data_IF_858369462886
#
_entry.id   IF_858369462886
#
_cell.length_a   1.000
_cell.length_b   1.000
_cell.length_c   1.000
_cell.angle_alpha   90.00
_cell.angle_beta   90.00
_cell.angle_gamma   90.00
#
_symmetry.space_group_name_H-M   'P 1'
#
loop_
_entity.id
_entity.type
_entity.pdbx_description
1 polymer ?
#
# COMPACT_ATOMS: atom_id res chain seq x y z
N UNK A 1 5.34 -54.06 42.69
CA UNK A 1 3.95 -53.90 41.42
C UNK A 1 4.00 -52.14 41.67
N UNK A 2 4.59 -51.90 40.30
CA UNK A 2 4.24 -50.19 39.90
C UNK A 2 4.88 -49.83 38.48
N UNK A 3 3.81 -49.94 37.49
CA UNK A 3 4.08 -49.87 36.37
C UNK A 3 2.99 -48.91 35.69
N UNK A 4 3.10 -47.65 36.06
CA UNK A 4 2.42 -46.30 35.82
C UNK A 4 2.48 -46.49 34.26
N UNK A 5 1.45 -46.39 33.26
CA UNK A 5 1.14 -46.40 32.25
C UNK A 5 0.35 -44.83 31.43
N UNK A 6 0.94 -43.97 30.88
CA UNK A 6 0.76 -42.95 30.57
C UNK A 6 0.02 -42.49 29.49
N UNK A 7 -0.94 -42.20 30.03
CA UNK A 7 -1.82 -41.75 29.16
C UNK A 7 -1.99 -40.25 28.29
N UNK A 8 -0.80 -40.06 27.63
CA UNK A 8 -0.51 -39.22 26.50
C UNK A 8 -1.96 -38.74 25.62
N UNK A 9 -2.88 -37.66 26.06
CA UNK A 9 -4.23 -37.10 25.56
C UNK A 9 -3.58 -35.87 24.26
N UNK A 10 -2.78 -36.33 23.31
CA UNK A 10 -2.60 -35.05 22.56
C UNK A 10 -3.83 -34.13 22.10
N UNK A 11 -4.04 -32.85 22.57
CA UNK A 11 -4.55 -32.09 22.11
C UNK A 11 -4.39 -31.39 21.17
N UNK A 12 -4.91 -31.87 19.81
CA UNK A 12 -4.66 -30.78 18.47
C UNK A 12 -5.26 -29.97 18.72
N UNK A 13 -4.46 -28.75 19.63
CA UNK A 13 -5.40 -27.42 19.33
C UNK A 13 -5.22 -26.47 17.97
N UNK A 14 -6.28 -26.85 17.17
CA UNK A 14 -6.66 -26.21 16.28
C UNK A 14 -6.85 -24.69 16.41
N UNK A 15 -5.58 -24.47 16.33
CA UNK A 15 -5.58 -22.37 16.68
C UNK A 15 -6.04 -21.74 15.42
N UNK A 16 -7.31 -21.42 15.37
CA UNK A 16 -8.19 -20.78 14.41
C UNK A 16 -8.27 -19.36 15.04
N UNK A 17 -6.64 -18.71 14.44
CA UNK A 17 -7.07 -17.66 14.47
C UNK A 17 -8.06 -16.59 13.75
N UNK A 18 -8.76 -16.77 14.70
CA UNK A 18 -10.15 -15.85 14.35
C UNK A 18 -9.31 -14.50 14.30
N UNK A 19 -9.80 -14.25 12.65
CA UNK A 19 -9.78 -12.69 11.94
C UNK A 19 -10.19 -11.68 13.20
N UNK A 20 -9.20 -10.99 13.71
CA UNK A 20 -10.05 -9.67 14.82
C UNK A 20 -10.87 -8.69 13.99
N UNK A 21 -12.29 -8.58 14.13
CA UNK A 21 -12.77 -7.72 13.29
C UNK A 21 -12.19 -6.38 13.91
N UNK A 22 -11.56 -5.54 12.95
CA UNK A 22 -10.83 -4.06 13.69
C UNK A 22 -12.32 -3.39 13.47
N UNK A 23 -12.18 -2.41 14.31
CA UNK A 23 -13.72 -1.38 13.94
C UNK A 23 -12.50 -0.48 13.01
N UNK A 24 -12.85 0.24 11.79
CA UNK A 24 -12.10 1.13 11.71
C UNK A 24 -13.41 2.37 11.16
N UNK A 25 -12.58 3.43 12.21
CA UNK A 25 -12.98 4.96 12.33
C UNK A 25 -12.78 5.61 10.57
N UNK A 26 -13.21 5.39 9.91
CA UNK A 26 -12.97 6.36 8.75
C UNK A 26 -13.30 7.66 9.17
N UNK A 27 -12.55 8.33 8.64
CA UNK A 27 -12.57 9.79 8.59
C UNK A 27 -12.55 10.31 7.41
N UNK A 28 -12.99 11.24 6.78
CA UNK A 28 -12.70 12.31 5.38
C UNK A 28 -11.58 12.80 5.34
N UNK A 29 -10.78 12.70 4.60
CA UNK A 29 -8.97 13.37 4.58
C UNK A 29 -9.43 14.47 3.53
N UNK A 30 -8.50 15.56 3.72
CA UNK A 30 -7.77 16.63 3.18
C UNK A 30 -6.67 16.33 2.62
N UNK A 31 -6.38 17.12 1.68
CA UNK A 31 -4.91 17.15 0.87
C UNK A 31 -4.09 17.74 2.25
N UNK A 32 -4.44 18.97 2.97
CA UNK A 32 -4.25 19.41 4.02
C UNK A 32 -3.81 18.14 4.98
N UNK A 33 -4.77 17.70 5.89
CA UNK A 33 -4.87 16.59 6.81
C UNK A 33 -3.64 15.42 6.57
N UNK A 34 -3.79 15.07 5.43
CA UNK A 34 -3.01 14.03 4.68
C UNK A 34 -1.46 14.50 5.06
N UNK A 35 -1.25 15.93 4.17
CA UNK A 35 0.18 16.47 4.51
C UNK A 35 0.56 16.37 5.75
N UNK A 36 -0.25 17.52 6.52
CA UNK A 36 0.26 17.48 7.96
C UNK A 36 0.56 16.14 8.58
N UNK A 37 0.15 14.90 8.19
CA UNK A 37 0.23 13.93 8.82
C UNK A 37 1.56 13.38 8.92
N UNK A 38 1.77 13.39 7.76
CA UNK A 38 3.07 12.83 6.34
C UNK A 38 4.50 14.15 7.21
N UNK A 39 4.12 15.41 7.78
CA UNK A 39 5.32 15.93 8.22
C UNK A 39 5.02 15.58 9.72
N UNK A 40 4.40 15.86 10.60
CA UNK A 40 4.29 15.27 11.58
C UNK A 40 5.06 13.67 12.04
N UNK A 41 4.89 12.66 10.83
CA UNK A 41 5.94 11.50 10.49
C UNK A 41 7.06 11.88 10.04
N UNK A 42 7.33 13.16 9.88
CA UNK A 42 8.62 13.27 9.59
C UNK A 42 9.20 12.57 8.33
N UNK A 43 7.95 12.24 7.13
CA UNK A 43 8.58 11.52 6.28
C UNK A 43 8.36 12.74 4.92
N UNK A 44 10.02 12.00 4.62
CA UNK A 44 10.17 12.97 3.67
C UNK A 44 10.20 12.84 2.13
N UNK A 45 9.04 13.47 1.35
CA UNK A 45 9.06 13.39 -0.33
C UNK A 45 8.49 14.47 -1.27
N UNK A 46 8.69 14.67 -2.53
CA UNK A 46 8.57 15.35 -3.11
C UNK A 46 6.67 15.51 -3.56
N UNK A 47 5.78 16.84 -3.39
CA UNK A 47 4.50 16.92 -3.45
C UNK A 47 4.11 15.94 -4.81
N UNK A 48 4.59 15.91 -5.65
CA UNK A 48 3.85 15.18 -6.88
C UNK A 48 4.29 13.68 -6.43
N UNK A 49 4.67 13.21 -5.67
CA UNK A 49 4.62 11.77 -5.25
C UNK A 49 3.65 10.99 -4.73
N UNK A 50 2.51 12.12 -4.12
CA UNK A 50 1.61 11.73 -3.37
C UNK A 50 0.15 11.28 -3.95
N UNK A 51 -0.81 10.50 -4.00
CA UNK A 51 -1.77 10.60 -4.40
C UNK A 51 -2.95 10.25 -3.26
N UNK A 52 -4.25 9.82 -3.81
CA UNK A 52 -5.20 9.32 -3.55
C UNK A 52 -5.95 8.51 -4.60
N UNK A 53 -6.93 7.47 -4.22
CA UNK A 53 -7.86 7.39 -5.45
C UNK A 53 -8.79 8.00 -6.13
N UNK A 54 -9.06 7.53 -7.41
CA UNK A 54 -9.65 9.02 -8.19
C UNK A 54 -11.43 9.02 -7.27
N UNK A 55 -11.79 8.14 -6.64
CA UNK A 55 -12.99 8.51 -6.54
C UNK A 55 -13.82 6.91 -5.38
N UNK A 56 -14.71 7.21 -4.71
CA UNK A 56 -15.33 6.31 -4.21
C UNK A 56 -16.01 4.99 -5.43
N UNK A 57 -15.91 5.35 -6.57
CA UNK A 57 -16.17 4.04 -7.24
C UNK A 57 -14.86 3.12 -7.66
N UNK A 58 -14.10 3.74 -7.65
CA UNK A 58 -12.42 2.69 -7.77
C UNK A 58 -11.99 2.24 -6.29
N UNK A 59 -12.83 3.76 -5.26
CA UNK A 59 -12.34 2.67 -3.97
C UNK A 59 -12.98 1.32 -3.46
N UNK A 60 -14.33 1.56 -4.36
CA UNK A 60 -14.90 -0.11 -4.08
C UNK A 60 -14.67 -1.05 -4.83
N UNK A 61 -14.26 -0.79 -6.01
CA UNK A 61 -13.82 -1.70 -6.99
C UNK A 61 -12.56 -2.42 -5.90
N UNK A 62 -11.74 -1.35 -5.08
CA UNK A 62 -10.22 -1.96 -4.73
C UNK A 62 -10.55 -2.89 -3.70
N UNK A 63 -11.79 -2.42 -2.96
CA UNK A 63 -12.67 -3.37 -2.14
C UNK A 63 -12.81 -4.63 -2.42
N UNK A 64 -13.94 -4.84 -3.34
CA UNK A 64 -13.93 -6.29 -4.27
C UNK A 64 -12.88 -6.64 -4.77
N UNK A 65 -11.92 -6.35 -4.65
CA UNK A 65 -10.50 -7.35 -5.57
C UNK A 65 -9.68 -7.35 -4.99
N UNK A 66 -9.99 -6.99 -3.36
CA UNK A 66 -8.57 -6.85 -2.22
C UNK A 66 -7.33 -6.04 -2.44
N UNK A 67 -7.72 -5.06 -3.52
CA UNK A 67 -6.43 -3.79 -3.33
C UNK A 67 -6.34 -2.93 -2.50
N UNK A 68 -6.89 -3.16 -1.16
CA UNK A 68 -6.69 -2.16 -0.28
C UNK A 68 -6.01 -2.41 0.86
N UNK A 69 -5.32 -3.23 0.51
CA UNK A 69 -4.30 -4.12 1.56
C UNK A 69 -3.05 -2.47 1.50
N UNK A 70 -2.54 -2.35 3.36
CA UNK A 70 -1.62 -1.72 3.86
C UNK A 70 -0.88 -2.24 4.56
N UNK A 71 0.60 -2.37 4.89
CA UNK A 71 0.96 -2.31 3.91
C UNK A 71 1.33 -2.95 2.49
N UNK A 72 1.40 -2.25 1.53
CA UNK A 72 1.68 -3.06 0.10
C UNK A 72 2.43 -2.12 -0.86
N UNK A 73 3.07 -2.70 -1.75
CA UNK A 73 3.65 -1.96 -2.84
C UNK A 73 3.47 -2.54 -4.22
N UNK A 74 3.52 -2.42 -5.24
CA UNK A 74 3.76 -2.09 -6.94
C UNK A 74 4.80 -1.94 -7.45
N UNK A 75 5.41 -2.92 -7.79
CA UNK A 75 6.37 -2.56 -8.56
C UNK A 75 6.05 -2.57 -10.41
N UNK A 76 6.50 -1.32 -11.14
CA UNK A 76 6.29 -1.62 -12.39
C UNK A 76 7.69 -1.61 -13.18
N UNK A 77 8.61 -2.19 -14.18
CA UNK A 77 9.55 -1.79 -14.31
C UNK A 77 9.97 -0.96 -15.96
N UNK A 78 11.09 -0.37 -15.77
CA UNK A 78 11.15 0.94 -17.17
C UNK A 78 10.29 1.07 -18.59
N UNK A 79 9.29 0.20 -18.70
CA UNK A 79 8.30 0.00 -19.47
C UNK A 79 6.94 0.61 -19.22
N UNK A 80 6.77 0.76 -17.65
CA UNK A 80 5.70 0.56 -17.35
C UNK A 80 4.90 -0.75 -16.62
N UNK A 81 5.53 -1.82 -16.80
CA UNK A 81 4.54 -2.73 -17.07
C UNK A 81 4.70 -3.41 -15.73
N UNK A 82 3.79 -4.11 -14.85
CA UNK A 82 3.29 -4.44 -13.63
C UNK A 82 4.14 -5.46 -13.44
N UNK A 83 5.55 -5.71 -12.42
CA UNK A 83 6.56 -6.82 -12.63
C UNK A 83 5.90 -8.27 -11.74
N UNK A 84 5.47 -9.41 -11.86
CA UNK A 84 4.78 -10.25 -11.26
C UNK A 84 5.80 -10.82 -10.20
N UNK A 85 4.81 -10.81 -8.83
CA UNK A 85 5.20 -11.31 -7.84
C UNK A 85 6.32 -10.02 -7.25
N UNK A 86 6.51 -8.84 -7.37
CA UNK A 86 7.64 -7.56 -7.48
C UNK A 86 7.44 -7.96 -5.54
N UNK A 87 6.32 -7.93 -5.29
CA UNK A 87 6.11 -8.12 -3.36
C UNK A 87 6.44 -9.32 -2.86
N UNK A 88 6.93 -10.86 -3.37
CA UNK A 88 6.60 -11.84 -2.94
C UNK A 88 7.89 -12.02 -1.77
N UNK A 89 7.91 -12.08 -0.51
CA UNK A 89 9.02 -12.40 -0.22
C UNK A 89 9.35 -10.92 0.72
N UNK A 90 8.70 -9.54 0.69
CA UNK A 90 8.82 -8.38 1.58
C UNK A 90 7.75 -8.87 2.70
N UNK A 91 8.53 -9.42 3.72
CA UNK A 91 7.59 -9.52 5.35
C UNK A 91 7.56 -8.31 6.04
N UNK A 92 6.42 -8.10 6.45
CA UNK A 92 5.91 -6.75 7.15
C UNK A 92 7.64 -6.65 7.95
N UNK A 93 8.04 -5.08 7.83
CA UNK A 93 9.15 -5.00 8.44
C UNK A 93 10.35 -5.05 8.17
N UNK A 94 10.23 -5.89 6.90
CA UNK A 94 11.97 -6.01 6.11
C UNK A 94 11.85 -4.70 4.80
N UNK A 95 13.09 -4.27 4.99
CA UNK A 95 13.86 -3.21 3.73
C UNK A 95 13.62 -3.60 2.14
N UNK A 96 12.97 -2.68 1.12
CA UNK A 96 13.08 -3.28 0.06
C UNK A 96 14.31 -3.85 -0.48
N UNK A 97 14.55 -5.04 -0.19
CA UNK A 97 16.06 -5.46 -0.70
C UNK A 97 16.13 -6.24 -2.37
N UNK A 98 17.09 -6.02 -2.63
CA UNK A 98 17.95 -6.86 -4.02
C UNK A 98 16.56 -6.31 -5.40
N UNK A 99 16.16 -4.90 -5.40
CA UNK A 99 15.86 -4.22 -6.84
C UNK A 99 16.22 -4.49 -7.89
N UNK A 100 17.74 -4.41 -7.73
CA UNK A 100 18.10 -5.40 -9.44
C UNK A 100 17.96 -6.35 -9.26
N UNK A 101 17.33 -7.43 -8.71
CA UNK A 101 16.93 -8.78 -9.12
C UNK A 101 15.32 -8.42 -9.47
N UNK A 102 14.36 -7.71 -9.17
CA UNK A 102 13.16 -7.18 -9.50
C UNK A 102 13.16 -6.52 -10.45
N UNK A 103 14.24 -5.86 -10.95
CA UNK A 103 14.01 -4.54 -12.56
C UNK A 103 14.05 -6.27 -13.63
N UNK A 104 14.68 -7.39 -13.42
CA UNK A 104 14.87 -8.43 -13.76
C UNK A 104 13.93 -9.18 -14.14
N UNK A 105 12.54 -9.73 -13.45
CA UNK A 105 11.25 -10.42 -13.32
C UNK A 105 10.40 -10.30 -14.23
N UNK A 106 9.90 -11.42 -14.54
CA UNK A 106 8.81 -11.64 -15.62
C UNK A 106 7.91 -9.85 -15.22
N UNK A 107 7.28 -9.70 -16.23
CA UNK A 107 6.37 -8.62 -16.44
C UNK A 107 5.01 -8.65 -16.83
N UNK A 108 3.96 -8.15 -16.54
CA UNK A 108 2.67 -8.89 -16.96
C UNK A 108 2.20 -7.56 -17.93
N UNK A 109 2.47 -7.41 -19.44
CA UNK A 109 2.13 -6.19 -20.15
C UNK A 109 0.99 -5.30 -20.43
N UNK A 110 -0.12 -6.56 -19.44
CA UNK A 110 -1.67 -6.25 -19.60
C UNK A 110 -1.83 -5.41 -18.49
N UNK A 111 -1.04 -5.00 -17.26
CA UNK A 111 -1.12 -4.16 -16.33
C UNK A 111 0.07 -3.28 -16.17
N UNK A 112 -0.62 -1.78 -16.87
CA UNK A 112 0.70 -0.87 -17.46
C UNK A 112 0.51 0.34 -15.88
N UNK A 113 1.31 0.84 -15.69
CA UNK A 113 1.40 2.38 -14.66
C UNK A 113 0.48 3.33 -15.62
N UNK A 114 0.23 3.09 -16.53
CA UNK A 114 -0.72 4.25 -17.25
C UNK A 114 -1.97 3.56 -16.93
N UNK A 115 -2.47 2.80 -16.85
CA UNK A 115 -4.08 2.68 -16.83
C UNK A 115 -3.67 2.18 -15.21
N UNK A 116 -2.90 2.65 -14.57
CA UNK A 116 -3.41 2.47 -12.84
C UNK A 116 -3.05 4.14 -12.56
N UNK A 117 -2.25 5.11 -13.54
CA UNK A 117 -2.50 6.41 -13.22
C UNK A 117 -3.96 6.81 -13.42
N UNK A 118 -4.88 6.07 -14.15
CA UNK A 118 -6.07 6.45 -14.18
C UNK A 118 -7.02 6.20 -13.55
N UNK A 119 -6.67 5.28 -12.06
CA UNK A 119 -7.24 5.09 -11.31
C UNK A 119 -6.76 5.79 -9.89
N UNK A 120 -6.01 7.16 -10.10
CA UNK A 120 -5.85 7.78 -9.15
C UNK A 120 -5.27 9.08 -9.21
N UNK A 121 -5.79 10.10 -8.35
CA UNK A 121 -5.56 11.64 -8.25
C UNK A 121 -4.61 12.07 -7.35
N UNK A 122 -3.42 12.56 -8.55
CA UNK A 122 -2.56 13.38 -7.72
C UNK A 122 -3.07 14.58 -6.73
N UNK A 123 -2.03 14.50 -5.82
CA UNK A 123 -2.42 15.56 -4.51
C UNK A 123 -1.70 17.20 -5.62
N UNK A 124 -0.81 16.60 -6.02
CA UNK A 124 0.14 17.91 -7.07
C UNK A 124 0.42 17.63 -8.02
N UNK A 125 0.61 18.66 -8.94
CA UNK A 125 1.06 18.02 -10.52
C UNK A 125 0.62 17.48 -11.12
N UNK A 126 1.75 16.35 -12.05
CA UNK A 126 1.60 15.60 -13.26
C UNK A 126 2.48 14.19 -12.50
N UNK A 127 2.39 13.18 -12.91
CA UNK A 127 2.98 12.10 -12.72
C UNK A 127 3.56 11.56 -14.03
N UNK A 128 5.20 12.27 -14.45
CA UNK A 128 5.61 11.74 -15.47
C UNK A 128 6.08 10.57 -15.24
N UNK A 129 6.02 9.87 -16.43
CA UNK A 129 7.11 8.22 -17.15
C UNK A 129 8.09 9.44 -17.98
N UNK A 130 9.44 8.80 -17.44
CA UNK A 130 10.84 9.27 -17.47
C UNK A 130 11.80 8.25 -18.37
N UNK A 131 12.06 8.76 -18.99
CA UNK A 131 12.76 7.35 -20.06
C UNK A 131 14.36 6.98 -18.86
N UNK A 132 14.43 7.52 -18.09
CA UNK A 132 15.57 7.46 -17.85
C UNK A 132 15.59 6.30 -16.12
N UNK A 133 14.23 6.28 -15.47
CA UNK A 133 13.87 5.11 -14.90
C UNK A 133 13.75 3.69 -15.21
N UNK A 134 14.93 3.45 -13.88
CA UNK A 134 15.30 1.89 -14.27
C UNK A 134 13.73 0.83 -13.77
N UNK A 135 13.01 1.58 -12.39
CA UNK A 135 11.41 0.98 -11.79
C UNK A 135 11.24 2.01 -11.20
N UNK A 136 9.27 2.04 -10.89
CA UNK A 136 8.68 3.17 -10.90
C UNK A 136 8.16 1.86 -9.54
N UNK A 137 7.75 2.78 -8.53
CA UNK A 137 6.85 1.97 -6.99
C UNK A 137 5.93 2.83 -6.64
N UNK A 138 4.89 2.27 -6.65
CA UNK A 138 3.67 2.89 -5.79
C UNK A 138 3.59 2.09 -4.54
N UNK A 139 3.70 2.67 -3.71
CA UNK A 139 3.44 2.54 -2.15
C UNK A 139 2.32 2.82 -1.47
N UNK A 140 1.62 1.55 -0.88
CA UNK A 140 -0.05 1.78 -0.64
C UNK A 140 0.33 2.30 1.10
N UNK A 141 -0.59 3.30 1.25
CA UNK A 141 -0.43 3.70 2.81
C UNK A 141 -1.46 4.52 3.36
N UNK A 142 -2.02 4.33 4.73
CA UNK A 142 -2.84 5.05 5.15
C UNK A 142 -3.28 5.10 6.97
N UNK A 143 -3.72 6.24 7.08
CA UNK A 143 -4.17 7.00 8.30
C UNK A 143 -4.51 6.44 9.18
N UNK A 144 -5.93 5.36 8.59
CA UNK A 144 -6.67 4.87 9.30
C UNK A 144 -5.83 3.43 9.65
N UNK A 145 -4.56 3.02 8.96
CA UNK A 145 -4.18 1.83 9.64
C UNK A 145 -2.17 2.76 9.66
N UNK A 146 -2.60 3.32 10.77
CA UNK A 146 -1.51 4.04 10.91
C UNK A 146 0.21 3.00 11.27
N UNK A 147 0.03 1.42 11.99
CA UNK A 147 0.85 0.49 12.33
C UNK A 147 1.55 -0.39 11.38
N UNK A 148 0.42 -0.54 10.23
CA UNK A 148 0.57 -0.61 9.02
C UNK A 148 1.39 0.03 7.99
N UNK A 149 1.13 1.39 8.39
CA UNK A 149 1.65 2.26 6.92
C UNK A 149 3.24 2.63 7.59
N UNK A 150 3.39 2.42 8.43
CA UNK A 150 5.06 2.77 9.39
C UNK A 150 6.00 1.72 8.41
N UNK A 151 5.97 0.94 8.22
CA UNK A 151 6.07 -0.70 7.36
C UNK A 151 6.35 0.62 5.80
N UNK A 152 5.39 0.89 5.14
CA UNK A 152 5.30 1.60 3.84
C UNK A 152 6.57 3.01 3.79
N UNK A 153 6.37 3.50 5.00
CA UNK A 153 7.29 5.11 5.56
C UNK A 153 9.11 4.03 5.41
N UNK A 154 9.10 3.07 6.02
CA UNK A 154 10.73 2.17 6.19
C UNK A 154 10.85 2.31 4.71
N UNK A 155 9.88 1.31 4.17
CA UNK A 155 10.24 0.83 2.89
C UNK A 155 10.65 2.40 1.77
N UNK A 156 9.70 3.44 2.05
CA UNK A 156 10.37 5.23 1.63
C UNK A 156 11.39 5.43 1.92
N UNK A 157 11.53 5.31 2.51
CA UNK A 157 13.30 6.01 3.32
C UNK A 157 14.54 4.68 2.75
N UNK A 158 14.50 3.35 2.98
CA UNK A 158 15.34 2.26 2.06
C UNK A 158 15.14 2.20 1.11
N UNK A 159 13.84 3.01 -0.01
CA UNK A 159 14.06 3.05 -1.27
C UNK A 159 15.16 4.44 -1.67
N UNK A 160 14.72 5.49 -0.85
CA UNK A 160 15.37 7.27 -1.39
C UNK A 160 17.16 6.94 -0.54
N UNK A 161 17.62 5.87 0.35
CA UNK A 161 19.04 5.66 0.63
C UNK A 161 19.38 4.79 -0.56
N UNK A 162 18.97 4.54 -1.49
CA UNK A 162 19.78 3.57 -2.44
C UNK A 162 20.41 4.20 -3.99
N UNK A 163 21.39 4.41 -4.07
CA UNK A 163 22.08 4.86 -5.50
C UNK A 163 22.11 3.44 -6.67
N UNK A 164 21.38 2.79 -6.65
CA UNK A 164 22.07 1.78 -7.59
C UNK A 164 21.15 1.58 -8.90
N UNK A 165 19.92 2.15 -8.45
CA UNK A 165 18.65 2.58 -9.53
C UNK A 165 18.48 3.50 -9.24
N UNK A 166 17.72 4.11 -10.66
CA UNK A 166 16.71 5.43 -10.48
C UNK A 166 15.61 5.14 -10.19
N UNK A 167 14.94 5.34 -9.08
CA UNK A 167 13.56 4.94 -8.60
C UNK A 167 12.86 5.84 -9.11
N UNK A 168 11.68 5.84 -9.14
CA UNK A 168 10.59 6.94 -9.06
C UNK A 168 9.43 6.38 -8.37
N UNK A 169 8.93 7.13 -7.66
CA UNK A 169 7.81 6.68 -6.28
C UNK A 169 6.79 7.18 -6.48
N UNK A 170 6.02 6.72 -5.77
CA UNK A 170 4.56 6.94 -5.79
C UNK A 170 3.69 6.50 -4.33
N UNK A 171 3.49 7.59 -3.45
CA UNK A 171 2.55 7.28 -2.34
C UNK A 171 1.34 7.44 -2.24
N UNK A 172 0.75 6.17 -2.49
CA UNK A 172 -0.83 5.96 -2.37
C UNK A 172 -1.25 5.98 -1.43
N UNK A 173 -2.07 7.07 -1.23
CA UNK A 173 -2.71 7.08 0.29
C UNK A 173 -4.07 6.21 -0.50
N UNK A 174 -5.09 5.68 0.65
CA UNK A 174 -6.10 4.86 0.67
C UNK A 174 -7.10 5.13 1.96
N UNK A 175 -7.04 6.21 2.59
CA UNK A 175 -8.03 7.23 2.85
C UNK A 175 -9.21 7.93 2.46
N UNK A 176 -10.60 7.89 3.04
CA UNK A 176 -11.33 8.54 2.14
C UNK A 176 -10.85 9.76 2.15
N UNK A 177 -11.19 10.36 0.90
CA UNK A 177 -10.57 11.78 0.52
C UNK A 177 -11.93 12.87 0.38
N UNK A 178 -11.84 14.00 0.62
CA UNK A 178 -12.87 15.18 0.55
C UNK A 178 -13.34 15.76 -1.59
N UNK A 179 -12.28 15.06 -1.79
CA UNK A 179 -12.24 15.51 -3.37
C UNK A 179 -13.08 13.88 -3.82
N UNK A 180 -13.12 13.14 -3.39
CA UNK A 180 -14.59 11.98 -3.86
C UNK A 180 -15.99 12.38 -3.76
N UNK A 181 -16.19 14.18 -3.54
CA UNK A 181 -17.37 14.34 -3.18
C UNK A 181 -18.72 13.70 -3.00
N UNK A 182 -18.22 12.78 -1.63
CA UNK A 182 -19.57 11.90 -1.13
C UNK A 182 -20.71 12.40 -0.80
N UNK A 183 -21.60 11.96 -1.10
CA UNK A 183 -23.10 12.66 -0.55
C UNK A 183 -23.27 12.13 0.56
N UNK A 184 -24.55 12.71 1.58
CA UNK A 184 -24.37 12.43 2.89
C UNK A 184 -25.11 10.89 3.33
N UNK A 185 -25.34 10.42 2.06
CA UNK A 185 -25.47 8.85 2.02
C UNK A 185 -25.01 8.09 2.25
N UNK A 186 -23.88 8.54 1.14
CA UNK A 186 -22.70 7.84 1.33
C UNK A 186 -21.80 8.08 2.79
N UNK A 187 -21.85 8.83 2.96
CA UNK A 187 -21.20 9.36 4.17
C UNK A 187 -21.61 8.79 5.27
N UNK A 188 -23.29 8.57 5.90
CA UNK A 188 -23.83 7.97 6.57
C UNK A 188 -23.53 6.29 6.96
N UNK A 189 -23.31 5.39 5.28
CA UNK A 189 -22.95 4.62 4.92
C UNK A 189 -21.70 3.62 5.57
N UNK A 190 -20.45 4.80 5.23
CA UNK A 190 -19.63 4.62 5.43
C UNK A 190 -18.98 4.88 7.03
N UNK A 191 -20.00 5.31 7.93
CA UNK A 191 -20.08 5.66 9.21
C UNK A 191 -19.40 7.05 9.88
N UNK A 192 -18.89 7.78 8.53
CA UNK A 192 -18.15 8.82 8.57
C UNK A 192 -19.00 10.27 9.24
N UNK A 193 -20.46 9.94 9.68
CA UNK A 193 -21.36 10.74 10.80
C UNK A 193 -22.41 10.27 11.40
#
# INVERSE_FOLDING_TARGET
MKLIMLTTLTFLSIICSAQKKRDIDFKIETDSSVLQYLEHKNISFLGTQNATLRGIGTFGEYGRSNKLIVPDALFFNKHGYLIENGGKGENCGASINKLEKLVKMKSNASLTLKNFLNEVTLNDGEYSIEYQTDIYIILKWAKWAPAESETTFKWLASLQNQNKLKIKILLLNLDIHERWNLSEEQKQYLGII
#
